data_IF_987413338169
#
_entry.id   IF_987413338169
#
_cell.length_a   1.000
_cell.length_b   1.000
_cell.length_c   1.000
_cell.angle_alpha   90.00
_cell.angle_beta   90.00
_cell.angle_gamma   90.00
#
_symmetry.space_group_name_H-M   'P 1'
#
loop_
_entity.id
_entity.type
_entity.pdbx_description
1 polymer ?
2 non-polymer ?
3 water ?
#
# COMPACT_ATOMS: atom_id res chain seq x y z
N UNK A 6 -2.68 9.89 16.34
CA UNK A 6 -1.85 9.42 15.17
C UNK A 6 -0.47 10.10 15.16
N UNK A 7 0.58 9.30 15.39
CA UNK A 7 1.92 9.86 15.56
C UNK A 7 2.63 10.19 14.24
N UNK A 8 1.99 9.90 13.10
CA UNK A 8 2.66 10.00 11.81
C UNK A 8 2.46 11.37 11.18
N UNK A 9 3.54 11.98 10.68
CA UNK A 9 3.48 13.29 10.04
C UNK A 9 3.00 13.20 8.60
N UNK A 10 1.76 12.73 8.41
CA UNK A 10 1.24 12.41 7.05
C UNK A 10 1.02 13.64 6.19
N UNK A 11 1.02 14.81 6.83
CA UNK A 11 0.94 16.07 6.10
C UNK A 11 2.26 16.60 5.57
N UNK A 12 3.34 15.95 5.99
CA UNK A 12 4.69 16.38 5.63
C UNK A 12 4.97 15.73 4.27
N UNK A 13 5.00 16.57 3.23
CA UNK A 13 5.08 16.07 1.84
C UNK A 13 6.40 15.32 1.62
N UNK A 14 7.46 15.80 2.25
CA UNK A 14 8.78 15.16 2.20
C UNK A 14 8.74 13.75 2.82
N UNK A 15 8.00 13.60 3.92
CA UNK A 15 7.85 12.30 4.57
C UNK A 15 7.11 11.33 3.65
N UNK A 16 6.08 11.81 2.96
CA UNK A 16 5.37 10.87 2.11
C UNK A 16 6.19 10.51 0.86
N UNK A 17 7.08 11.40 0.40
CA UNK A 17 7.98 10.99 -0.69
C UNK A 17 8.94 9.89 -0.17
N UNK A 18 9.29 9.95 1.11
CA UNK A 18 10.16 8.95 1.70
C UNK A 18 9.42 7.61 1.68
N UNK A 19 8.13 7.62 2.04
CA UNK A 19 7.34 6.38 2.00
C UNK A 19 7.23 5.83 0.58
N UNK A 20 6.95 6.71 -0.38
CA UNK A 20 6.81 6.33 -1.78
C UNK A 20 8.14 5.76 -2.30
N UNK A 21 9.25 6.38 -1.90
CA UNK A 21 10.58 5.89 -2.33
C UNK A 21 10.84 4.49 -1.80
N UNK A 22 10.43 4.24 -0.56
CA UNK A 22 10.60 2.92 0.06
C UNK A 22 9.75 1.88 -0.67
N UNK A 23 8.54 2.27 -1.04
CA UNK A 23 7.70 1.40 -1.87
C UNK A 23 8.36 1.14 -3.23
N UNK A 24 8.81 2.19 -3.89
CA UNK A 24 9.40 2.08 -5.22
C UNK A 24 10.59 1.11 -5.13
N UNK A 25 11.40 1.28 -4.09
CA UNK A 25 12.65 0.52 -3.99
C UNK A 25 12.34 -0.95 -3.69
N UNK A 26 11.37 -1.20 -2.80
CA UNK A 26 11.05 -2.58 -2.47
C UNK A 26 10.50 -3.31 -3.69
N UNK A 27 9.59 -2.67 -4.43
CA UNK A 27 8.97 -3.34 -5.58
C UNK A 27 10.06 -3.66 -6.61
N UNK A 28 10.92 -2.67 -6.84
CA UNK A 28 11.99 -2.82 -7.84
C UNK A 28 12.95 -3.93 -7.45
N UNK A 29 13.38 -3.92 -6.20
CA UNK A 29 14.40 -4.85 -5.71
C UNK A 29 13.91 -6.28 -5.67
N UNK A 30 12.61 -6.43 -5.46
CA UNK A 30 12.05 -7.75 -5.22
C UNK A 30 11.27 -8.33 -6.37
N UNK A 31 11.36 -7.70 -7.53
CA UNK A 31 10.89 -8.33 -8.76
C UNK A 31 9.40 -8.19 -9.03
N UNK A 32 8.84 -7.04 -8.65
CA UNK A 32 7.50 -6.67 -9.08
C UNK A 32 7.42 -6.71 -10.60
N UNK A 33 6.30 -7.21 -11.13
CA UNK A 33 6.15 -7.51 -12.57
C UNK A 33 6.08 -6.29 -13.51
N UNK A 34 5.78 -5.12 -12.95
CA UNK A 34 5.55 -3.93 -13.75
C UNK A 34 6.56 -2.84 -13.42
N UNK A 35 6.88 -2.01 -14.41
CA UNK A 35 7.79 -0.90 -14.18
C UNK A 35 7.10 0.05 -13.24
N UNK A 36 7.85 0.51 -12.25
CA UNK A 36 7.37 1.55 -11.33
C UNK A 36 8.42 2.64 -11.26
N UNK A 37 7.98 3.84 -10.95
CA UNK A 37 8.87 4.97 -10.79
C UNK A 37 8.32 5.86 -9.69
N UNK A 38 9.12 6.83 -9.24
CA UNK A 38 8.54 7.83 -8.35
C UNK A 38 7.35 8.50 -9.00
N UNK A 39 7.44 8.79 -10.29
CA UNK A 39 6.36 9.46 -10.98
C UNK A 39 5.09 8.60 -10.98
N UNK A 40 5.22 7.32 -11.28
CA UNK A 40 4.01 6.49 -11.41
C UNK A 40 3.40 6.09 -10.06
N UNK A 41 4.15 6.31 -8.98
CA UNK A 41 3.65 5.98 -7.63
C UNK A 41 3.12 7.17 -6.85
N UNK A 42 2.94 8.31 -7.53
CA UNK A 42 2.43 9.49 -6.86
C UNK A 42 0.94 9.40 -6.62
N UNK A 43 0.23 8.76 -7.54
CA UNK A 43 -1.24 8.77 -7.51
C UNK A 43 -1.79 7.56 -8.22
N UNK A 44 -1.55 6.37 -7.67
CA UNK A 44 -1.93 5.17 -8.43
C UNK A 44 -3.44 4.96 -8.55
N UNK A 45 -3.84 4.26 -9.61
CA UNK A 45 -5.23 3.85 -9.74
C UNK A 45 -5.55 2.76 -8.72
N UNK A 46 -6.85 2.55 -8.49
CA UNK A 46 -7.26 1.45 -7.61
C UNK A 46 -6.72 0.12 -8.15
N UNK A 47 -6.81 -0.07 -9.46
CA UNK A 47 -6.34 -1.34 -10.03
C UNK A 47 -4.84 -1.57 -9.80
N UNK A 48 -4.03 -0.54 -10.00
CA UNK A 48 -2.59 -0.66 -9.76
C UNK A 48 -2.29 -0.85 -8.27
N UNK A 49 -3.02 -0.14 -7.42
CA UNK A 49 -2.87 -0.35 -5.98
C UNK A 49 -3.10 -1.83 -5.64
N UNK A 50 -4.18 -2.40 -6.17
CA UNK A 50 -4.48 -3.80 -5.85
C UNK A 50 -3.39 -4.77 -6.38
N UNK A 51 -2.81 -4.48 -7.55
CA UNK A 51 -1.69 -5.31 -8.07
C UNK A 51 -0.50 -5.22 -7.10
N UNK A 52 -0.24 -4.01 -6.62
CA UNK A 52 0.87 -3.77 -5.68
C UNK A 52 0.60 -4.49 -4.38
N UNK A 53 -0.61 -4.32 -3.86
CA UNK A 53 -0.97 -4.96 -2.59
C UNK A 53 -0.87 -6.51 -2.70
N UNK A 54 -1.31 -7.05 -3.83
CA UNK A 54 -1.30 -8.51 -4.05
C UNK A 54 0.12 -9.04 -4.08
N UNK A 55 1.00 -8.32 -4.77
CA UNK A 55 2.42 -8.64 -4.80
C UNK A 55 2.98 -8.67 -3.38
N UNK A 56 2.75 -7.59 -2.62
CA UNK A 56 3.26 -7.54 -1.25
C UNK A 56 2.65 -8.62 -0.35
N UNK A 57 1.33 -8.74 -0.31
CA UNK A 57 0.75 -9.72 0.60
C UNK A 57 1.13 -11.16 0.22
N UNK A 58 1.45 -11.38 -1.06
CA UNK A 58 1.93 -12.71 -1.52
C UNK A 58 3.18 -13.25 -0.81
N UNK A 59 3.99 -12.35 -0.24
CA UNK A 59 5.15 -12.75 0.55
C UNK A 59 4.71 -13.46 1.85
N UNK A 60 3.57 -13.05 2.39
CA UNK A 60 3.04 -13.64 3.62
C UNK A 60 2.08 -14.78 3.33
N UNK A 61 1.41 -14.70 2.19
CA UNK A 61 0.34 -15.61 1.81
C UNK A 61 0.54 -15.94 0.34
N UNK A 62 1.42 -16.91 0.04
CA UNK A 62 1.82 -17.14 -1.36
C UNK A 62 0.69 -17.44 -2.31
N UNK A 63 -0.38 -18.10 -1.83
CA UNK A 63 -1.52 -18.42 -2.72
C UNK A 63 -2.55 -17.28 -2.88
N UNK A 64 -2.25 -16.12 -2.29
CA UNK A 64 -3.15 -14.99 -2.37
C UNK A 64 -3.44 -14.60 -3.81
N UNK A 65 -4.72 -14.41 -4.11
CA UNK A 65 -5.18 -13.97 -5.43
C UNK A 65 -5.61 -12.52 -5.44
N UNK A 66 -5.33 -11.82 -6.54
CA UNK A 66 -5.75 -10.42 -6.71
C UNK A 66 -7.25 -10.35 -6.40
N UNK A 67 -7.64 -9.46 -5.47
CA UNK A 67 -9.05 -9.31 -5.23
C UNK A 67 -9.63 -8.38 -6.27
N UNK A 68 -10.93 -8.41 -6.42
CA UNK A 68 -11.59 -7.30 -7.07
C UNK A 68 -12.92 -7.13 -6.39
N UNK A 69 -13.78 -8.15 -6.49
CA UNK A 69 -15.06 -8.16 -5.78
C UNK A 69 -14.80 -7.90 -4.30
N UNK A 70 -15.42 -6.84 -3.78
CA UNK A 70 -15.37 -6.51 -2.35
C UNK A 70 -13.95 -6.22 -1.84
N UNK A 71 -13.07 -5.74 -2.71
CA UNK A 71 -11.70 -5.43 -2.29
C UNK A 71 -11.71 -4.39 -1.15
N UNK A 72 -12.73 -3.53 -1.13
CA UNK A 72 -12.80 -2.48 -0.13
C UNK A 72 -13.11 -3.02 1.26
N UNK A 73 -13.56 -4.27 1.31
CA UNK A 73 -13.77 -5.02 2.54
C UNK A 73 -12.53 -5.88 2.87
N UNK A 74 -12.06 -6.60 1.86
CA UNK A 74 -11.00 -7.58 2.02
C UNK A 74 -9.67 -6.97 2.41
N UNK A 75 -9.28 -5.87 1.75
CA UNK A 75 -7.96 -5.30 1.99
C UNK A 75 -7.87 -4.72 3.43
N UNK A 76 -8.84 -3.88 3.85
CA UNK A 76 -8.79 -3.43 5.25
C UNK A 76 -8.84 -4.60 6.25
N UNK A 77 -9.60 -5.65 5.93
CA UNK A 77 -9.66 -6.85 6.79
C UNK A 77 -8.31 -7.52 6.94
N UNK A 78 -7.57 -7.64 5.83
CA UNK A 78 -6.23 -8.25 5.92
C UNK A 78 -5.29 -7.42 6.83
N UNK A 79 -5.26 -6.11 6.61
CA UNK A 79 -4.47 -5.24 7.48
C UNK A 79 -4.89 -5.37 8.94
N UNK A 80 -6.20 -5.36 9.20
CA UNK A 80 -6.70 -5.53 10.57
C UNK A 80 -6.21 -6.85 11.16
N UNK A 81 -6.36 -7.94 10.39
CA UNK A 81 -5.95 -9.27 10.83
C UNK A 81 -4.44 -9.38 11.10
N UNK A 82 -3.63 -8.62 10.36
CA UNK A 82 -2.19 -8.53 10.60
C UNK A 82 -1.78 -7.66 11.78
N UNK A 83 -2.75 -7.00 12.40
CA UNK A 83 -2.52 -6.17 13.59
C UNK A 83 -2.24 -4.72 13.27
N UNK A 84 -2.48 -4.28 12.03
CA UNK A 84 -2.25 -2.86 11.72
C UNK A 84 -3.19 -1.97 12.54
N UNK A 85 -2.64 -1.00 13.29
CA UNK A 85 -3.52 -0.26 14.22
C UNK A 85 -4.27 0.93 13.62
N UNK A 86 -3.97 1.30 12.38
CA UNK A 86 -4.59 2.48 11.80
C UNK A 86 -5.75 2.13 10.87
N UNK A 87 -6.77 2.99 10.93
CA UNK A 87 -8.01 2.91 10.13
C UNK A 87 -7.82 2.89 8.62
N UNK A 88 -8.33 1.86 7.95
CA UNK A 88 -8.43 1.94 6.49
C UNK A 88 -9.91 1.84 6.09
N UNK A 89 -10.49 2.98 5.73
CA UNK A 89 -11.95 3.06 5.51
C UNK A 89 -12.28 2.58 4.12
N UNK A 90 -13.54 2.23 3.88
CA UNK A 90 -13.97 1.99 2.51
C UNK A 90 -13.74 3.19 1.60
N UNK A 91 -14.00 4.41 2.10
CA UNK A 91 -13.81 5.67 1.33
C UNK A 91 -12.37 5.76 0.82
N UNK A 92 -11.41 5.43 1.68
CA UNK A 92 -9.99 5.43 1.30
C UNK A 92 -9.72 4.38 0.21
N UNK A 93 -10.30 3.20 0.35
CA UNK A 93 -10.12 2.13 -0.67
C UNK A 93 -10.62 2.56 -2.04
N UNK A 94 -11.74 3.29 -2.08
CA UNK A 94 -12.32 3.76 -3.33
C UNK A 94 -11.49 4.87 -3.97
N UNK A 95 -10.71 5.58 -3.14
CA UNK A 95 -9.98 6.77 -3.61
C UNK A 95 -8.48 6.69 -3.29
N UNK A 96 -7.89 5.51 -3.42
CA UNK A 96 -6.54 5.28 -2.90
C UNK A 96 -5.50 6.28 -3.38
N UNK A 97 -5.59 6.68 -4.64
CA UNK A 97 -4.60 7.58 -5.23
C UNK A 97 -4.86 9.05 -5.07
N UNK A 98 -6.00 9.41 -4.49
CA UNK A 98 -6.35 10.83 -4.27
C UNK A 98 -5.32 11.49 -3.35
N UNK A 99 -5.09 12.80 -3.53
CA UNK A 99 -4.03 13.54 -2.83
C UNK A 99 -4.02 13.40 -1.30
N UNK A 100 -5.19 13.38 -0.67
CA UNK A 100 -5.28 13.28 0.77
C UNK A 100 -5.57 11.85 1.28
N UNK A 101 -5.70 10.90 0.36
CA UNK A 101 -5.88 9.48 0.71
C UNK A 101 -4.54 8.76 0.60
N UNK A 102 -3.85 8.93 -0.53
CA UNK A 102 -2.62 8.18 -0.77
C UNK A 102 -1.59 8.20 0.38
N UNK A 103 -1.39 9.34 1.05
CA UNK A 103 -0.43 9.33 2.16
C UNK A 103 -0.70 8.23 3.20
N UNK A 104 -1.98 8.02 3.55
CA UNK A 104 -2.41 6.99 4.49
C UNK A 104 -2.20 5.59 3.94
N UNK A 105 -2.45 5.42 2.65
CA UNK A 105 -2.36 4.11 2.02
C UNK A 105 -0.90 3.73 1.81
N UNK A 106 -0.10 4.68 1.33
CA UNK A 106 1.33 4.37 1.14
C UNK A 106 1.99 4.08 2.49
N UNK A 107 1.56 4.76 3.56
CA UNK A 107 2.07 4.48 4.91
C UNK A 107 1.77 3.04 5.31
N UNK A 108 0.56 2.58 4.99
CA UNK A 108 0.15 1.20 5.25
C UNK A 108 0.97 0.18 4.46
N UNK A 109 1.23 0.46 3.18
CA UNK A 109 2.07 -0.42 2.33
C UNK A 109 3.50 -0.52 2.87
N UNK A 110 4.01 0.59 3.38
CA UNK A 110 5.38 0.62 3.90
C UNK A 110 5.47 -0.18 5.20
N UNK A 111 4.43 -0.07 6.02
CA UNK A 111 4.35 -0.89 7.24
C UNK A 111 4.29 -2.38 6.86
N UNK A 112 3.54 -2.71 5.80
CA UNK A 112 3.44 -4.09 5.28
C UNK A 112 4.81 -4.56 4.79
N UNK A 113 5.52 -3.69 4.07
CA UNK A 113 6.89 -3.99 3.61
C UNK A 113 7.79 -4.27 4.82
N UNK A 114 7.68 -3.44 5.86
CA UNK A 114 8.51 -3.65 7.01
C UNK A 114 8.21 -5.02 7.63
N UNK A 115 6.94 -5.38 7.74
CA UNK A 115 6.63 -6.67 8.35
C UNK A 115 7.07 -7.87 7.45
N UNK A 116 7.02 -7.72 6.12
CA UNK A 116 7.60 -8.70 5.19
C UNK A 116 9.12 -8.84 5.42
N UNK A 117 9.81 -7.71 5.50
CA UNK A 117 11.27 -7.67 5.65
C UNK A 117 11.78 -8.42 6.88
N UNK A 118 11.04 -8.38 7.98
CA UNK A 118 11.33 -9.30 9.06
C UNK A 118 10.80 -10.68 8.69
N UNK A 119 9.55 -10.94 9.08
CA UNK A 119 8.89 -12.24 8.94
C UNK A 119 8.88 -12.76 7.51
X LIG B 1 13.39 5.90 -8.48
X LIG B 1 13.84 5.08 -7.31
X LIG B 1 13.28 4.99 -9.55
X LIG B 1 12.65 3.78 -7.00
X LIG C 1 7.62 5.41 7.64
X LIG C 1 6.22 4.92 7.32
X LIG C 1 8.48 5.04 6.58
X LIG C 1 5.59 5.51 5.73
#
# INVERSE_FOLDING_TARGET
GSHMKDPRPLNDKAFIQQCIRQLCEFLTENGYAHNVSMKSLQAPSVKDFLKIFTFLYGFLCPSYELPDTKFEEEVPRIFKDLGYPFALSKSSMYTVGAPHTWPHIVAALVWLIDCIKIHT
BME C1 C2 O1 S2
BME C1 C2 O1 S2
#
